data_IF_968110250039
#
_entry.id   IF_968110250039
#
_cell.length_a   1.000
_cell.length_b   1.000
_cell.length_c   1.000
_cell.angle_alpha   90.00
_cell.angle_beta   90.00
_cell.angle_gamma   90.00
#
_symmetry.space_group_name_H-M   'P 1'
#
loop_
_entity.id
_entity.type
_entity.pdbx_description
1 polymer ?
#
# COMPACT_ATOMS: atom_id res chain seq x y z
N UNK A 1 -10.94 -52.60 41.38
CA UNK A 1 -11.93 -51.61 40.35
C UNK A 1 -10.10 -50.72 40.07
N UNK A 2 -9.26 -50.12 39.23
CA UNK A 2 -8.24 -49.28 39.36
C UNK A 2 -7.86 -49.27 37.67
N UNK A 3 -7.24 -48.03 36.99
CA UNK A 3 -6.66 -47.41 36.25
C UNK A 3 -7.53 -47.40 35.17
N UNK A 4 -8.24 -45.76 34.80
CA UNK A 4 -7.66 -45.60 33.70
C UNK A 4 -7.72 -43.98 33.89
N UNK A 5 -7.25 -43.29 35.02
CA UNK A 5 -6.96 -42.12 33.98
C UNK A 5 -6.11 -42.23 33.49
N UNK A 6 -6.60 -42.08 32.11
CA UNK A 6 -5.23 -41.50 31.04
C UNK A 6 -4.93 -40.47 31.22
N UNK A 7 -4.00 -40.77 31.69
CA UNK A 7 -3.19 -39.50 32.00
C UNK A 7 -2.80 -38.85 30.37
N UNK A 8 -3.76 -38.35 29.65
CA UNK A 8 -3.27 -36.98 28.79
C UNK A 8 -2.04 -36.42 28.33
N UNK A 9 -1.35 -36.95 27.83
CA UNK A 9 0.39 -36.31 27.67
C UNK A 9 -0.07 -34.82 27.22
N UNK A 10 0.21 -34.35 27.96
CA UNK A 10 0.04 -32.84 27.34
C UNK A 10 0.83 -32.79 26.34
N UNK A 11 0.37 -32.12 25.08
CA UNK A 11 0.73 -32.27 23.63
C UNK A 11 1.68 -31.58 23.62
N UNK A 12 2.82 -32.28 23.07
CA UNK A 12 3.78 -31.59 22.73
C UNK A 12 4.28 -30.22 21.98
N UNK A 13 5.05 -29.37 21.81
CA UNK A 13 4.99 -27.78 21.27
C UNK A 13 4.99 -28.21 19.84
N UNK A 14 5.66 -29.81 19.25
CA UNK A 14 5.45 -29.55 18.06
C UNK A 14 3.48 -30.37 17.56
N UNK A 15 3.46 -31.01 18.33
CA UNK A 15 2.21 -31.43 17.87
C UNK A 15 0.92 -30.58 17.99
N UNK A 16 1.43 -29.48 18.97
CA UNK A 16 0.30 -28.03 18.82
C UNK A 16 0.46 -27.36 17.96
N UNK A 17 1.57 -26.96 17.10
CA UNK A 17 2.12 -26.61 16.11
C UNK A 17 1.41 -26.80 14.50
N UNK A 18 1.78 -28.08 14.82
CA UNK A 18 0.74 -29.22 13.72
C UNK A 18 -0.60 -29.39 13.87
N UNK A 19 -1.32 -29.35 14.87
CA UNK A 19 -2.70 -29.56 15.16
C UNK A 19 -2.89 -27.98 14.27
N UNK A 20 -2.52 -26.97 15.43
CA UNK A 20 -2.68 -25.63 14.86
C UNK A 20 -2.74 -25.27 13.05
N UNK A 21 -1.69 -25.99 12.68
CA UNK A 21 -1.56 -25.65 11.38
C UNK A 21 -2.46 -26.35 10.66
N UNK A 22 -2.64 -27.34 10.92
CA UNK A 22 -3.65 -28.48 9.55
C UNK A 22 -5.33 -27.99 9.98
N UNK A 23 -5.22 -27.18 10.96
CA UNK A 23 -6.65 -26.38 10.50
C UNK A 23 -6.80 -25.35 9.49
N UNK A 24 -8.12 -25.35 8.60
CA UNK A 24 -8.02 -24.67 7.62
C UNK A 24 -8.07 -23.06 8.15
N UNK A 25 -7.21 -22.09 7.78
CA UNK A 25 -7.15 -20.47 7.43
C UNK A 25 -8.15 -20.31 8.55
N UNK A 26 -8.19 -19.22 9.64
CA UNK A 26 -9.38 -19.22 10.63
C UNK A 26 -10.02 -17.69 9.62
N UNK A 27 -11.36 -17.40 10.36
CA UNK A 27 -12.35 -16.93 10.18
C UNK A 27 -11.81 -15.16 9.92
N UNK A 28 -10.51 -15.23 10.79
CA UNK A 28 -10.11 -13.87 11.15
C UNK A 28 -8.61 -13.97 10.15
N UNK A 29 -7.99 -14.45 9.85
CA UNK A 29 -7.00 -14.58 8.82
C UNK A 29 -7.57 -13.81 7.79
N UNK A 30 -8.04 -14.10 6.58
CA UNK A 30 -8.30 -14.33 5.37
C UNK A 30 -8.74 -12.25 5.31
N UNK A 31 -9.98 -11.82 6.62
CA UNK A 31 -9.95 -10.33 6.57
C UNK A 31 -8.76 -9.48 7.01
N UNK A 32 -8.27 -9.82 7.69
CA UNK A 32 -6.70 -9.41 8.19
C UNK A 32 -5.95 -9.09 6.52
N UNK A 33 -5.50 -10.70 6.07
CA UNK A 33 -4.76 -10.45 4.66
C UNK A 33 -5.43 -9.09 3.98
N UNK A 34 -6.74 -8.96 3.83
CA UNK A 34 -7.40 -8.40 2.84
C UNK A 34 -6.98 -7.08 3.30
N UNK A 35 -6.93 -6.45 4.96
CA UNK A 35 -6.91 -5.34 4.93
C UNK A 35 -5.84 -4.94 5.25
N UNK A 36 -5.02 -5.61 5.40
CA UNK A 36 -3.02 -5.47 4.65
C UNK A 36 -2.66 -5.26 3.68
N UNK A 37 -3.25 -5.80 3.26
CA UNK A 37 -3.30 -5.72 1.58
C UNK A 37 -4.06 -4.46 0.87
N UNK A 38 -4.88 -3.74 1.60
CA UNK A 38 -5.53 -2.60 1.24
C UNK A 38 -4.58 -1.19 2.11
N UNK A 39 -4.21 -1.37 2.93
CA UNK A 39 -3.25 -0.65 3.17
C UNK A 39 -2.06 -0.27 2.82
N UNK A 40 -1.69 -1.39 2.05
CA UNK A 40 -0.70 -1.33 1.48
C UNK A 40 -0.76 -0.90 -0.30
N UNK A 41 -1.74 -1.21 -0.80
CA UNK A 41 -2.54 -0.41 -1.91
C UNK A 41 -3.10 1.40 -1.54
N UNK A 42 -3.69 1.61 -0.05
CA UNK A 42 -3.73 3.06 0.01
C UNK A 42 -2.05 3.60 0.15
N UNK A 43 -1.21 3.36 0.48
CA UNK A 43 -0.20 3.44 0.71
C UNK A 43 0.72 3.75 -0.98
N UNK A 44 0.82 2.74 -1.68
CA UNK A 44 0.82 2.70 -3.26
C UNK A 44 0.33 4.27 -3.83
N UNK A 45 -1.04 4.71 -3.64
CA UNK A 45 -1.78 5.85 -4.23
C UNK A 45 -1.06 6.88 -3.37
N UNK A 46 0.09 6.97 -2.25
CA UNK A 46 0.31 8.46 -2.15
C UNK A 46 1.84 8.16 -2.42
N UNK A 47 1.59 9.95 -3.46
CA UNK A 47 3.10 10.14 -3.93
C UNK A 47 4.05 9.97 -2.93
N UNK A 48 4.72 9.52 -3.57
CA UNK A 48 6.60 8.77 -3.36
C UNK A 48 5.94 8.29 -1.85
N UNK A 49 4.78 7.36 -1.34
CA UNK A 49 4.67 6.76 -0.19
C UNK A 49 4.59 7.18 1.13
N UNK A 50 4.11 6.74 1.89
CA UNK A 50 3.46 7.59 3.18
C UNK A 50 4.07 6.76 4.65
N UNK A 51 5.36 7.10 5.42
CA UNK A 51 6.35 6.07 5.85
C UNK A 51 5.42 5.18 7.28
N UNK A 52 4.47 6.21 8.06
CA UNK A 52 3.80 5.26 8.76
C UNK A 52 2.68 3.73 8.26
N UNK A 53 2.33 4.12 7.07
CA UNK A 53 1.40 3.01 6.65
C UNK A 53 2.32 1.79 5.85
N UNK A 54 3.44 2.69 5.17
CA UNK A 54 5.05 1.27 4.41
C UNK A 54 4.75 0.68 5.77
N UNK A 55 5.32 0.89 7.13
CA UNK A 55 5.81 0.38 7.77
C UNK A 55 4.88 -0.82 8.56
N UNK A 56 3.64 -0.35 8.74
CA UNK A 56 2.34 -1.07 9.32
C UNK A 56 1.78 -2.24 8.46
N UNK A 57 1.99 -2.18 6.75
CA UNK A 57 1.36 -2.47 5.82
C UNK A 57 2.94 -3.40 5.41
N UNK A 58 4.13 -3.72 5.35
CA UNK A 58 5.22 -4.28 5.41
C UNK A 58 5.03 -4.82 6.30
N UNK A 59 5.05 -4.63 7.47
CA UNK A 59 5.50 -5.30 8.57
C UNK A 59 4.10 -6.36 9.40
N UNK A 60 2.79 -5.68 8.82
CA UNK A 60 1.83 -6.54 8.90
C UNK A 60 1.69 -7.73 7.80
N UNK A 61 2.14 -7.54 6.53
CA UNK A 61 2.41 -8.20 5.12
C UNK A 61 3.75 -9.35 5.86
N UNK A 62 4.35 -9.32 6.25
CA UNK A 62 5.68 -10.15 6.46
C UNK A 62 5.20 -10.59 7.33
N UNK A 63 4.12 -10.76 8.15
CA UNK A 63 4.37 -11.33 9.76
C UNK A 63 2.81 -12.82 9.03
N UNK A 64 1.95 -12.11 8.07
CA UNK A 64 0.88 -12.83 8.01
C UNK A 64 1.51 -13.85 6.89
N UNK A 65 2.32 -13.05 5.73
CA UNK A 65 2.90 -14.06 4.78
C UNK A 65 3.80 -15.05 5.50
N UNK A 66 4.59 -14.95 6.40
CA UNK A 66 5.00 -15.83 7.23
C UNK A 66 4.25 -16.82 7.90
N UNK A 67 3.13 -16.62 8.80
CA UNK A 67 2.68 -17.44 9.19
C UNK A 67 1.31 -18.57 8.33
N UNK A 68 1.08 -17.40 7.01
CA UNK A 68 0.55 -18.62 5.52
C UNK A 68 1.67 -19.31 5.63
N UNK A 69 2.91 -18.84 4.97
CA UNK A 69 3.82 -20.30 4.68
C UNK A 69 4.04 -21.51 5.65
N UNK A 70 4.52 -20.68 6.85
CA UNK A 70 5.01 -21.92 7.36
C UNK A 70 3.45 -23.10 7.35
N UNK A 71 1.83 -22.31 7.50
CA UNK A 71 0.53 -22.88 7.93
C UNK A 71 1.30 -24.28 6.60
N UNK A 72 0.89 -23.49 5.58
CA UNK A 72 0.84 -24.19 4.04
C UNK A 72 2.22 -25.39 3.87
N UNK A 73 3.13 -25.21 4.21
CA UNK A 73 4.46 -25.65 4.66
C UNK A 73 4.13 -27.10 5.51
N UNK A 74 3.25 -26.70 6.45
CA UNK A 74 2.89 -28.14 7.32
C UNK A 74 2.10 -28.79 6.92
N UNK A 75 0.84 -28.03 6.12
CA UNK A 75 -0.49 -28.54 5.59
C UNK A 75 -0.08 -29.66 4.60
N UNK A 76 0.92 -28.98 4.01
CA UNK A 76 1.59 -30.05 2.71
C UNK A 76 2.02 -31.32 3.09
N UNK A 77 2.91 -31.31 4.15
CA UNK A 77 3.26 -31.96 4.44
C UNK A 77 2.25 -33.62 5.41
N UNK A 78 1.47 -32.54 6.18
CA UNK A 78 0.60 -33.77 7.28
C UNK A 78 -0.74 -33.70 7.34
N UNK A 79 -1.21 -32.76 6.20
CA UNK A 79 -3.19 -32.47 5.86
C UNK A 79 -3.44 -32.27 5.08
N UNK A 80 -3.06 -32.79 3.85
CA UNK A 80 -3.45 -32.79 2.51
C UNK A 80 -4.92 -32.90 1.74
N UNK A 81 -5.32 -33.97 2.53
CA UNK A 81 -6.93 -34.15 2.60
C UNK A 81 -7.81 -32.76 2.71
N UNK A 82 -7.37 -32.31 4.09
CA UNK A 82 -7.68 -31.09 4.58
C UNK A 82 -7.60 -29.93 3.80
N UNK A 83 -6.46 -29.48 2.68
CA UNK A 83 -6.36 -28.83 1.65
C UNK A 83 -7.48 -28.72 0.94
N UNK A 84 -7.75 -30.21 0.18
CA UNK A 84 -8.07 -30.60 -0.95
C UNK A 84 -9.88 -30.24 -0.57
N UNK A 85 -9.81 -30.59 0.45
CA UNK A 85 -11.34 -29.99 1.16
C UNK A 85 -11.39 -28.12 1.29
N UNK A 86 -10.64 -28.08 1.48
CA UNK A 86 -11.23 -26.27 2.06
C UNK A 86 -10.14 -25.41 0.78
N UNK A 87 -9.74 -25.90 -0.27
CA UNK A 87 -8.80 -25.71 -1.15
C UNK A 87 -8.80 -23.46 -1.13
N UNK A 88 -10.14 -23.09 -1.52
CA UNK A 88 -10.56 -22.01 -1.67
C UNK A 88 -10.40 -20.90 -0.35
N UNK A 89 -9.80 -21.18 0.88
CA UNK A 89 -9.30 -20.81 2.24
C UNK A 89 -8.16 -20.66 1.82
N UNK A 90 -7.05 -21.53 1.55
CA UNK A 90 -5.77 -21.86 1.23
C UNK A 90 -5.16 -20.81 0.38
N UNK A 91 -5.97 -20.82 -0.80
CA UNK A 91 -5.58 -20.14 -2.17
C UNK A 91 -6.18 -18.63 -2.28
N UNK A 92 -6.83 -18.38 -0.98
CA UNK A 92 -7.20 -16.65 -0.68
C UNK A 92 -6.29 -16.10 -0.33
N UNK A 93 -5.69 -15.97 0.85
CA UNK A 93 -4.57 -15.45 1.31
C UNK A 93 -3.75 -15.26 -0.34
N UNK A 94 -2.98 -16.03 -1.06
CA UNK A 94 -1.70 -16.25 -1.81
C UNK A 94 -2.64 -15.02 -3.15
N UNK A 95 -4.28 -15.38 -3.20
CA UNK A 95 -4.79 -14.28 -4.54
C UNK A 95 -4.91 -13.32 -4.04
N UNK A 96 -5.31 -13.11 -2.47
CA UNK A 96 -5.42 -11.35 -2.68
C UNK A 96 -4.12 -10.80 -2.67
N UNK A 97 -2.71 -11.40 -2.23
CA UNK A 97 -1.68 -10.77 -2.01
C UNK A 97 -1.04 -10.33 -3.50
N UNK A 98 -1.39 -11.90 -4.88
CA UNK A 98 -1.31 -11.41 -6.06
C UNK A 98 -2.41 -10.34 -6.93
N UNK A 99 -3.80 -10.13 -6.16
CA UNK A 99 -4.24 -9.17 -6.60
C UNK A 99 -3.73 -7.58 -6.55
N UNK A 100 -3.11 -7.31 -5.12
CA UNK A 100 -2.52 -6.27 -4.45
C UNK A 100 -1.47 -5.87 -5.19
N UNK A 101 -0.54 -6.68 -5.48
CA UNK A 101 0.83 -6.93 -5.85
C UNK A 101 0.54 -6.76 -7.54
N UNK A 102 -0.61 -7.20 -8.48
CA UNK A 102 -0.79 -6.64 -10.01
C UNK A 102 -1.35 -5.03 -9.34
N UNK A 103 -2.22 -4.76 -8.55
CA UNK A 103 -2.38 -3.37 -8.39
C UNK A 103 -1.51 -2.63 -8.92
N UNK A 104 -0.85 -2.68 -7.56
CA UNK A 104 0.35 -1.80 -7.41
C UNK A 104 1.57 -1.99 -8.15
N UNK A 105 1.50 -2.96 -9.19
CA UNK A 105 2.99 -2.81 -10.51
C UNK A 105 2.00 -2.30 -11.82
N UNK A 106 0.94 -2.11 -11.73
CA UNK A 106 0.14 -1.34 -12.39
C UNK A 106 0.12 -0.04 -12.22
N UNK A 107 0.63 0.56 -10.88
CA UNK A 107 0.10 2.39 -10.70
C UNK A 107 -1.31 2.03 -10.84
N UNK A 108 -2.45 1.72 -10.23
CA UNK A 108 -3.86 1.51 -10.88
C UNK A 108 -4.15 2.37 -9.21
N UNK A 109 -3.81 1.66 -8.04
CA UNK A 109 -4.10 2.81 -7.27
C UNK A 109 -4.05 4.47 -7.10
N UNK A 110 -2.72 5.06 -7.62
CA UNK A 110 -2.31 6.15 -7.77
C UNK A 110 -2.64 6.88 -8.88
N UNK A 111 -2.98 6.19 -10.10
CA UNK A 111 -3.29 6.80 -11.07
C UNK A 111 -5.00 6.97 -10.97
N UNK A 112 -5.96 5.83 -10.51
CA UNK A 112 -7.54 6.02 -10.37
C UNK A 112 -7.47 7.03 -9.55
N UNK A 113 -6.57 7.57 -7.67
CA UNK A 113 -6.73 8.42 -7.13
C UNK A 113 -6.09 9.65 -7.69
N UNK A 114 -5.69 10.49 -8.86
CA UNK A 114 -5.52 10.71 -9.54
C UNK A 114 -5.94 11.81 -10.45
N UNK A 115 -7.01 10.56 -11.74
CA UNK A 115 -7.76 10.43 -11.97
C UNK A 115 -9.04 11.13 -11.32
N UNK A 116 -9.52 10.86 -10.25
CA UNK A 116 -10.90 11.01 -9.61
C UNK A 116 -10.26 12.52 -8.56
N UNK A 117 -9.24 12.49 -8.62
CA UNK A 117 -9.25 14.21 -8.30
C UNK A 117 -8.70 15.39 -8.68
N UNK A 118 -8.26 14.52 -10.46
CA UNK A 118 -7.86 15.75 -11.20
C UNK A 118 -8.33 17.02 -11.81
N UNK A 119 -9.79 16.92 -11.58
CA UNK A 119 -10.81 18.39 -12.06
C UNK A 119 -10.45 18.83 -10.76
N UNK A 120 -10.50 18.74 -9.17
CA UNK A 120 -10.84 19.34 -8.44
C UNK A 120 -9.88 20.52 -8.04
N UNK A 121 -7.91 19.12 -8.69
CA UNK A 121 -6.72 20.00 -8.50
C UNK A 121 -6.18 21.52 -9.58
N UNK A 122 -6.76 20.71 -10.85
CA UNK A 122 -7.11 21.98 -11.75
C UNK A 122 -7.89 22.72 -11.49
N UNK A 123 -9.16 23.24 -10.67
CA UNK A 123 -9.45 24.16 -10.40
C UNK A 123 -8.97 25.17 -9.66
N UNK A 124 -8.39 24.42 -8.47
CA UNK A 124 -7.96 24.67 -7.29
C UNK A 124 -5.84 25.76 -8.22
N UNK A 125 -6.03 25.78 -9.37
CA UNK A 125 -4.74 26.04 -9.54
C UNK A 125 -5.22 27.62 -10.19
N UNK A 126 -6.47 27.30 -11.00
CA UNK A 126 -7.75 28.69 -11.53
C UNK A 126 -7.98 29.35 -10.64
N UNK A 127 -8.26 29.03 -8.52
CA UNK A 127 -8.89 29.57 -7.89
C UNK A 127 -7.67 30.70 -7.22
N UNK A 128 -6.50 29.98 -7.46
CA UNK A 128 -4.73 30.25 -6.91
C UNK A 128 -4.12 31.49 -8.07
N UNK A 129 -4.24 31.49 -8.76
CA UNK A 129 -3.86 32.09 -10.07
C UNK A 129 -2.16 32.17 -10.00
N UNK A 130 -1.58 32.71 -10.38
CA UNK A 130 -0.10 33.14 -10.62
C UNK A 130 0.82 33.56 -9.20
N UNK A 131 0.02 32.99 -8.67
CA UNK A 131 0.76 33.36 -6.93
C UNK A 131 2.11 31.75 -6.90
N UNK A 132 2.77 33.06 -6.48
CA UNK A 132 3.96 31.56 -6.39
C UNK A 132 4.06 30.89 -5.32
N UNK A 133 3.09 30.59 -4.32
CA UNK A 133 3.39 29.33 -3.46
C UNK A 133 1.68 30.05 -2.31
N UNK A 134 1.00 29.25 -2.43
CA UNK A 134 0.10 28.97 -0.94
C UNK A 134 0.03 28.43 -0.64
N UNK A 135 -0.06 28.67 0.96
CA UNK A 135 -0.39 27.29 2.44
C UNK A 135 -1.42 26.90 2.28
N UNK A 136 -1.88 25.86 2.28
CA UNK A 136 -3.26 25.13 2.54
C UNK A 136 -3.53 24.21 3.66
N UNK A 137 -2.04 24.53 4.04
CA UNK A 137 -2.73 24.04 5.79
C UNK A 137 -3.30 22.45 6.15
N UNK A 138 -3.01 21.30 5.06
CA UNK A 138 -4.17 20.20 5.59
C UNK A 138 -5.60 20.23 4.62
N UNK A 139 -5.86 21.53 3.89
CA UNK A 139 -6.45 21.31 3.13
C UNK A 139 -7.05 20.00 2.03
N UNK A 140 -8.47 19.71 2.06
CA UNK A 140 -8.66 18.80 1.35
C UNK A 140 -9.46 18.90 -0.42
N UNK A 141 -8.13 18.43 -1.05
CA UNK A 141 -8.58 18.83 -2.20
C UNK A 141 -8.75 17.56 -3.29
N UNK A 142 -9.98 17.28 -3.74
CA UNK A 142 -10.61 15.75 -4.41
C UNK A 142 -9.86 15.09 -3.03
N UNK A 143 -9.11 13.90 -3.20
CA UNK A 143 -8.81 12.82 -2.51
C UNK A 143 -7.47 13.26 -2.00
N UNK A 144 -6.95 14.43 -1.76
CA UNK A 144 -5.28 14.87 -1.43
C UNK A 144 -5.44 16.08 -0.20
N UNK A 145 -4.82 15.63 1.18
CA UNK A 145 -5.01 16.83 2.17
C UNK A 145 -3.28 17.24 1.11
N UNK A 146 -3.78 18.71 1.18
CA UNK A 146 -2.90 19.26 0.37
C UNK A 146 -2.16 20.41 1.63
N UNK A 147 -0.66 20.32 1.65
CA UNK A 147 0.23 21.33 2.48
C UNK A 147 0.10 22.24 1.59
N UNK A 148 0.52 22.66 0.23
CA UNK A 148 0.69 24.03 -0.19
C UNK A 148 0.53 23.65 -1.88
N UNK A 149 0.37 24.91 -2.49
CA UNK A 149 0.27 24.89 -4.12
C UNK A 149 1.43 25.57 -4.54
N UNK A 150 1.82 25.76 -5.01
CA UNK A 150 2.97 26.52 -6.20
C UNK A 150 3.05 26.23 -7.17
N UNK A 151 2.62 27.22 -8.19
CA UNK A 151 2.72 27.44 -9.03
C UNK A 151 4.12 28.37 -10.02
N UNK A 152 4.68 27.66 -11.10
CA UNK A 152 6.02 28.19 -11.66
C UNK A 152 5.59 28.80 -13.53
N UNK A 153 4.78 28.78 -13.57
CA UNK A 153 4.71 29.12 -14.86
C UNK A 153 3.72 28.06 -15.61
N UNK A 154 5.41 27.10 -16.06
CA UNK A 154 5.17 25.92 -16.73
C UNK A 154 4.58 24.51 -15.68
N UNK A 155 4.90 24.30 -14.51
CA UNK A 155 4.97 23.61 -13.75
C UNK A 155 3.72 23.85 -12.27
N UNK A 156 2.71 23.38 -11.98
CA UNK A 156 2.04 23.45 -10.49
C UNK A 156 2.59 22.27 -10.04
N UNK A 157 2.89 22.47 -8.91
CA UNK A 157 3.00 22.03 -7.35
C UNK A 157 2.05 21.46 -6.51
N UNK A 158 1.56 20.37 -6.11
CA UNK A 158 0.77 20.28 -5.36
C UNK A 158 1.20 19.43 -4.18
N UNK A 159 1.77 20.34 -2.92
CA UNK A 159 2.43 19.20 -1.67
C UNK A 159 1.41 18.59 -0.99
N UNK A 160 1.25 17.54 -0.73
CA UNK A 160 0.20 16.65 -0.37
C UNK A 160 0.96 16.39 1.08
N UNK A 161 0.05 16.56 2.01
CA UNK A 161 0.35 16.18 3.52
C UNK A 161 0.58 14.78 3.51
N UNK A 162 1.70 14.59 4.41
CA UNK A 162 2.61 12.97 4.60
C UNK A 162 2.48 12.14 3.68
N UNK A 163 3.02 12.46 2.86
CA UNK A 163 3.45 11.73 1.47
C UNK A 163 5.20 12.59 1.36
N UNK A 164 5.77 11.45 0.91
CA UNK A 164 7.52 10.93 0.84
C UNK A 164 7.30 10.13 2.35
N UNK A 165 8.34 9.40 2.32
CA UNK A 165 9.02 8.79 3.08
C UNK A 165 10.25 9.44 4.26
N UNK A 166 10.77 10.42 3.57
CA UNK A 166 11.80 11.04 4.54
C UNK A 166 11.74 12.80 4.31
N UNK A 167 11.13 13.37 2.90
CA UNK A 167 11.38 14.43 2.29
C UNK A 167 9.74 14.65 1.94
N UNK A 168 9.48 15.95 1.62
CA UNK A 168 8.48 16.55 1.35
C UNK A 168 8.51 15.72 -0.34
N UNK A 169 7.27 15.48 -0.93
CA UNK A 169 6.52 15.25 -1.82
C UNK A 169 5.23 15.28 -2.60
N UNK A 170 4.96 15.14 -3.63
CA UNK A 170 3.26 15.35 -4.25
C UNK A 170 3.29 15.13 -5.54
N UNK A 171 2.12 15.82 -6.15
CA UNK A 171 1.75 15.69 -7.25
C UNK A 171 2.56 17.19 -8.29
N UNK A 172 2.48 16.79 -9.05
CA UNK A 172 2.87 17.67 -10.17
C UNK A 172 2.03 17.46 -11.54
N UNK A 173 1.59 18.79 -12.41
CA UNK A 173 0.91 19.05 -13.32
C UNK A 173 1.21 19.99 -14.28
N UNK A 174 2.04 19.30 -15.66
CA UNK A 174 2.89 20.04 -16.54
C UNK A 174 1.86 19.59 -18.03
N UNK A 175 1.49 20.73 -18.88
CA UNK A 175 1.51 20.02 -20.19
C UNK A 175 2.52 19.92 -21.43
N UNK A 176 3.77 20.32 -20.74
CA UNK A 176 5.34 20.06 -21.17
C UNK A 176 6.15 18.77 -20.70
N UNK A 177 6.53 18.00 -21.36
CA UNK A 177 7.11 16.86 -21.03
C UNK A 177 8.02 17.39 -20.01
N UNK A 178 8.55 17.03 -18.31
CA UNK A 178 9.46 16.93 -17.63
C UNK A 178 10.25 15.73 -17.63
N UNK A 179 11.61 16.19 -17.81
CA UNK A 179 12.98 15.22 -17.47
C UNK A 179 12.68 14.42 -16.07
N UNK A 180 12.28 12.87 -16.25
CA UNK A 180 12.29 12.08 -15.04
C UNK A 180 13.18 11.40 -15.12
N UNK A 181 13.14 11.43 -13.42
CA UNK A 181 14.57 10.49 -12.94
C UNK A 181 15.55 11.07 -12.49
N UNK A 182 15.95 12.75 -13.06
CA UNK A 182 17.16 13.79 -12.90
C UNK A 182 16.63 15.09 -12.54
N UNK A 183 17.49 15.71 -12.02
CA UNK A 183 17.33 16.75 -11.51
C UNK A 183 16.67 18.15 -12.96
N UNK A 184 16.10 18.79 -12.52
CA UNK A 184 15.75 19.91 -13.74
C UNK A 184 16.20 21.06 -13.08
N UNK A 185 17.02 21.79 -14.04
CA UNK A 185 16.96 23.18 -13.93
C UNK A 185 16.28 24.00 -13.34
N UNK A 186 16.94 24.43 -12.25
CA UNK A 186 15.68 26.03 -12.26
C UNK A 186 14.41 25.62 -10.86
N UNK A 187 14.28 24.28 -10.76
CA UNK A 187 12.89 23.19 -10.51
C UNK A 187 13.66 23.09 -8.60
N UNK A 188 14.81 23.35 -8.32
CA UNK A 188 15.40 23.07 -6.87
C UNK A 188 16.00 21.66 -7.16
N UNK A 189 16.11 20.67 -5.92
CA UNK A 189 16.19 19.54 -5.65
C UNK A 189 15.08 18.62 -6.00
N UNK A 190 14.51 18.84 -6.92
CA UNK A 190 13.04 17.78 -7.01
C UNK A 190 14.01 17.08 -8.34
N UNK A 191 13.31 15.98 -8.17
CA UNK A 191 13.37 14.85 -9.00
C UNK A 191 11.50 14.23 -9.29
N UNK A 192 11.10 13.98 -10.33
CA UNK A 192 9.96 13.29 -11.06
C UNK A 192 10.01 12.10 -11.42
N UNK A 193 9.00 11.29 -11.75
CA UNK A 193 8.43 10.30 -12.08
C UNK A 193 7.38 10.28 -12.74
N UNK A 194 6.69 10.08 -13.94
CA UNK A 194 5.77 10.31 -14.95
C UNK A 194 5.06 9.20 -14.00
N UNK A 195 3.36 9.66 -14.31
CA UNK A 195 2.62 8.64 -13.67
C UNK A 195 1.41 8.21 -14.83
N UNK A 196 0.95 9.35 -15.08
CA UNK A 196 -0.23 9.64 -16.58
C UNK A 196 -0.54 10.79 -17.10
N UNK A 197 -0.65 10.98 -18.33
CA UNK A 197 -0.88 11.74 -19.05
C UNK A 197 -0.08 13.05 -18.03
N UNK A 198 -0.52 14.03 -17.87
CA UNK A 198 0.36 15.46 -17.82
C UNK A 198 0.17 15.35 -16.09
N UNK A 199 0.27 14.43 -15.53
CA UNK A 199 0.60 14.24 -14.34
C UNK A 199 2.00 13.80 -13.59
N UNK A 200 2.46 13.68 -12.58
CA UNK A 200 3.87 13.65 -12.52
C UNK A 200 3.83 13.59 -10.81
N UNK A 201 4.39 12.80 -10.41
CA UNK A 201 4.96 12.39 -8.87
C UNK A 201 6.61 13.58 -8.77
N UNK A 202 6.42 14.24 -7.71
CA UNK A 202 7.80 15.09 -7.43
C UNK A 202 8.10 14.55 -5.84
N UNK A 203 9.52 14.16 -5.85
CA UNK A 203 10.29 14.30 -4.78
C UNK A 203 11.78 15.04 -3.97
N UNK A 204 11.68 16.04 -3.43
CA UNK A 204 12.60 17.14 -2.72
C UNK A 204 13.45 16.02 -2.23
N UNK A 205 14.85 16.40 -2.38
CA UNK A 205 16.52 15.59 -2.47
C UNK A 205 16.92 16.40 -1.54
#
# INVERSE_FOLDING_TARGET
MAKLIEISEKPTPGRRLIDWASRPPGRLYIPACALVGLVLLFEDSVPAGHLPSFVIGLGGGLLLAGMGALRLGIALAVARPMIRRYWLRWISAPLIATVALGLAVADVPLRTRIDLSSESLIELREETGAATTIPLNGEWRGLYPLTSVSDDGETVHYTVEGAGLFQPSGLAYSTEEIPTGVFVPGQGSRVYEHVSGDWYVWVDH
#
